data_IF_280014140273
#
_entry.id   IF_280014140273
#
_cell.length_a   1.000
_cell.length_b   1.000
_cell.length_c   1.000
_cell.angle_alpha   90.00
_cell.angle_beta   90.00
_cell.angle_gamma   90.00
#
_symmetry.space_group_name_H-M   'P 1'
#
loop_
_entity.id
_entity.type
_entity.pdbx_description
1 polymer ?
#
# COMPACT_ATOMS: atom_id res chain seq x y z
N UNK A 1 17.09 -14.23 7.39
CA UNK A 1 16.97 -14.12 6.03
C UNK A 1 17.44 -12.48 6.15
N UNK A 2 18.15 -12.02 4.96
CA UNK A 2 18.80 -10.43 5.19
C UNK A 2 17.78 -9.63 4.45
N UNK A 3 17.33 -8.45 4.84
CA UNK A 3 16.38 -6.89 4.33
C UNK A 3 17.32 -6.16 3.80
N UNK A 4 17.50 -6.49 2.08
CA UNK A 4 17.67 -5.19 1.93
C UNK A 4 16.71 -4.05 1.57
N UNK A 5 15.55 -4.46 1.39
CA UNK A 5 14.43 -3.54 1.99
C UNK A 5 13.25 -4.19 2.48
N UNK A 6 12.25 -2.91 1.96
CA UNK A 6 10.68 -2.91 2.68
C UNK A 6 9.62 -4.16 2.11
N UNK A 7 10.58 -4.72 0.89
CA UNK A 7 9.71 -5.48 0.15
C UNK A 7 10.06 -6.55 0.47
N UNK A 8 11.16 -7.12 0.91
CA UNK A 8 11.74 -8.69 1.63
C UNK A 8 10.95 -8.64 2.90
N UNK A 9 10.55 -7.66 3.74
CA UNK A 9 9.80 -7.31 4.92
C UNK A 9 8.51 -7.85 4.80
N UNK A 10 7.56 -7.44 3.36
CA UNK A 10 6.48 -7.70 3.23
C UNK A 10 6.13 -8.92 2.84
N UNK A 11 7.40 -9.92 1.71
CA UNK A 11 7.96 -11.33 1.22
C UNK A 11 7.62 -11.74 2.28
N UNK A 12 8.26 -11.79 3.42
CA UNK A 12 8.12 -12.53 4.60
C UNK A 12 6.90 -12.68 5.26
N UNK A 13 6.54 -11.52 5.66
CA UNK A 13 5.12 -11.30 6.17
C UNK A 13 4.08 -12.25 5.07
N UNK A 14 4.68 -12.30 3.86
CA UNK A 14 3.02 -12.81 3.19
C UNK A 14 3.52 -14.38 3.03
N UNK A 15 4.72 -15.02 3.44
CA UNK A 15 4.85 -16.50 3.95
C UNK A 15 4.26 -17.18 4.96
N UNK A 16 3.70 -15.98 5.47
CA UNK A 16 3.30 -16.70 6.88
C UNK A 16 1.79 -16.96 6.73
N UNK A 17 1.40 -17.97 7.69
CA UNK A 17 -0.12 -18.62 7.66
C UNK A 17 -0.91 -17.23 7.81
N UNK A 18 -2.21 -17.55 7.33
CA UNK A 18 -3.17 -16.00 7.44
C UNK A 18 -3.80 -15.95 8.76
N UNK A 19 -3.52 -17.00 9.52
CA UNK A 19 -3.72 -16.82 11.04
C UNK A 19 -2.77 -16.02 12.01
N UNK A 20 -1.41 -15.92 11.38
CA UNK A 20 0.04 -16.02 12.19
C UNK A 20 -0.50 -14.60 12.74
N UNK A 21 0.25 -14.62 13.80
CA UNK A 21 0.48 -13.20 15.14
C UNK A 21 1.54 -13.17 15.70
N UNK A 22 2.06 -12.33 16.25
CA UNK A 22 3.68 -12.29 16.27
C UNK A 22 4.81 -11.10 16.17
N UNK A 23 5.37 -10.95 15.78
CA UNK A 23 6.28 -9.60 15.22
C UNK A 23 7.53 -9.98 14.60
N UNK A 24 7.84 -9.86 13.36
CA UNK A 24 9.25 -9.76 13.03
C UNK A 24 10.40 -8.63 12.91
N UNK A 25 11.32 -9.11 14.01
CA UNK A 25 12.21 -8.64 14.53
C UNK A 25 13.13 -8.17 13.50
N UNK A 26 13.62 -6.97 13.61
CA UNK A 26 14.68 -6.60 12.37
C UNK A 26 15.99 -5.88 13.24
N UNK A 27 16.93 -6.45 12.58
CA UNK A 27 18.37 -6.11 13.54
C UNK A 27 19.54 -5.80 11.96
N UNK A 28 20.38 -4.63 12.77
CA UNK A 28 21.37 -4.28 11.75
C UNK A 28 22.82 -4.85 12.36
N UNK A 29 23.92 -4.81 12.01
CA UNK A 29 25.02 -4.93 12.61
C UNK A 29 25.38 -4.63 13.73
N UNK A 30 24.59 -3.40 14.41
CA UNK A 30 24.64 -2.75 15.57
C UNK A 30 23.90 -2.72 16.37
N UNK A 31 22.98 -4.31 16.29
CA UNK A 31 21.94 -4.90 17.05
C UNK A 31 20.35 -4.47 16.54
N UNK A 32 19.51 -4.90 17.64
CA UNK A 32 18.11 -4.55 17.04
C UNK A 32 17.86 -3.20 16.54
N UNK A 33 16.80 -2.98 15.57
CA UNK A 33 16.57 -1.72 15.00
C UNK A 33 14.71 -1.39 15.33
N UNK A 34 14.05 -2.80 15.78
CA UNK A 34 12.97 -2.50 15.68
C UNK A 34 12.03 -3.68 15.35
N UNK A 35 10.94 -3.48 15.28
CA UNK A 35 9.94 -4.81 14.79
C UNK A 35 8.99 -4.02 13.92
N UNK A 36 8.50 -5.36 13.20
CA UNK A 36 7.11 -5.16 12.61
C UNK A 36 5.92 -5.91 13.51
N UNK A 37 4.84 -5.77 14.00
CA UNK A 37 3.96 -6.13 14.23
C UNK A 37 2.65 -6.69 13.26
N UNK A 38 2.44 -8.36 13.42
CA UNK A 38 1.80 -8.71 12.16
C UNK A 38 0.36 -9.31 13.77
N UNK A 39 -0.74 -9.27 13.12
CA UNK A 39 -1.72 -9.92 13.58
C UNK A 39 -2.60 -10.71 12.37
N UNK A 40 -2.89 -11.86 12.63
CA UNK A 40 -3.59 -12.60 11.42
C UNK A 40 -3.56 -12.51 10.18
N UNK A 41 -1.86 -12.32 9.86
CA UNK A 41 -1.33 -12.46 8.01
C UNK A 41 -1.61 -10.91 8.45
N UNK A 42 -1.76 -9.82 9.09
CA UNK A 42 -1.74 -8.39 8.65
C UNK A 42 -1.17 -7.67 9.58
N UNK A 43 -0.13 -6.68 8.94
CA UNK A 43 0.89 -5.60 9.48
C UNK A 43 -0.19 -4.31 10.57
N UNK A 44 0.11 -4.75 11.97
CA UNK A 44 -0.61 -3.51 12.67
C UNK A 44 -0.17 -2.45 12.92
N UNK A 45 1.41 -2.64 13.13
CA UNK A 45 2.06 -1.37 13.01
C UNK A 45 3.87 -1.61 13.19
N UNK A 46 4.42 -0.78 12.43
CA UNK A 46 5.64 -1.23 12.42
C UNK A 46 6.51 0.20 13.90
N UNK A 47 7.40 -0.53 14.08
CA UNK A 47 8.32 0.39 15.33
C UNK A 47 9.85 0.49 15.06
N UNK A 48 10.28 1.51 14.77
CA UNK A 48 11.61 1.99 14.49
C UNK A 48 12.46 2.58 15.66
N UNK A 49 13.89 1.86 15.90
CA UNK A 49 14.70 2.91 16.77
C UNK A 49 14.39 4.78 16.38
N UNK A 50 14.36 5.59 17.27
CA UNK A 50 13.93 6.88 17.17
C UNK A 50 13.12 7.71 16.70
N UNK A 51 11.43 7.03 16.22
CA UNK A 51 10.49 7.11 15.64
C UNK A 51 9.60 6.91 17.32
N UNK A 52 9.83 6.85 18.15
CA UNK A 52 9.09 6.89 19.49
C UNK A 52 7.62 7.69 19.82
N UNK A 53 8.32 8.93 19.15
CA UNK A 53 7.14 10.13 19.48
C UNK A 53 6.75 10.35 18.07
N UNK A 54 6.97 9.97 17.31
CA UNK A 54 6.59 10.15 16.08
C UNK A 54 5.21 10.26 15.25
N UNK A 55 4.34 8.70 16.21
CA UNK A 55 2.77 8.83 16.35
C UNK A 55 1.80 9.67 16.99
N UNK A 56 2.30 9.94 18.28
CA UNK A 56 2.06 11.10 19.24
C UNK A 56 2.10 12.11 18.10
N UNK A 57 2.70 12.72 17.31
CA UNK A 57 3.05 14.07 16.70
C UNK A 57 2.05 14.00 15.48
N UNK A 58 1.81 12.50 14.62
CA UNK A 58 0.95 12.99 13.51
C UNK A 58 -0.56 12.70 14.18
N UNK A 59 -1.11 11.89 14.98
CA UNK A 59 -1.77 12.54 15.79
C UNK A 59 -2.29 13.52 16.69
N UNK A 60 -1.88 14.06 17.08
CA UNK A 60 -1.36 15.56 17.20
C UNK A 60 -1.83 16.85 16.56
N UNK A 61 -1.73 16.33 15.40
CA UNK A 61 -1.61 17.23 14.04
C UNK A 61 -2.62 17.57 13.23
N UNK A 62 -3.27 15.63 13.76
CA UNK A 62 -4.29 15.72 12.68
C UNK A 62 -5.77 15.86 13.78
N UNK A 63 -5.74 15.77 15.06
CA UNK A 63 -6.71 16.35 15.84
C UNK A 63 -6.52 17.56 16.21
N UNK A 64 -5.76 18.56 15.39
CA UNK A 64 -5.35 19.79 15.68
C UNK A 64 -4.88 20.12 17.57
N UNK A 65 -4.53 19.27 18.08
CA UNK A 65 -4.17 19.10 19.77
C UNK A 65 -2.91 20.38 19.61
N UNK A 66 -2.64 20.68 20.37
CA UNK A 66 -1.10 21.84 21.13
C UNK A 66 -0.15 20.48 21.99
N UNK A 67 0.97 20.50 21.65
CA UNK A 67 2.29 19.53 22.20
C UNK A 67 1.82 19.03 23.36
N UNK A 68 1.86 20.31 24.39
CA UNK A 68 1.75 19.82 25.40
C UNK A 68 -0.16 18.97 25.85
N UNK A 69 -1.11 19.07 25.48
CA UNK A 69 -2.24 18.27 25.48
C UNK A 69 -2.13 17.34 25.02
N UNK A 70 -1.40 16.88 23.76
CA UNK A 70 -0.95 15.30 23.73
C UNK A 70 -0.39 15.06 24.73
N UNK A 71 0.54 15.28 24.87
CA UNK A 71 1.52 14.57 26.15
C UNK A 71 1.26 14.51 27.20
N UNK A 72 0.04 15.23 27.37
CA UNK A 72 -0.54 14.76 28.68
C UNK A 72 -1.63 13.84 28.56
N UNK A 73 -2.72 13.90 27.20
CA UNK A 73 -3.15 12.52 27.01
C UNK A 73 -2.63 11.20 26.94
N UNK A 74 -0.63 11.33 26.06
CA UNK A 74 -0.38 10.21 26.26
C UNK A 74 -0.22 9.74 27.53
N UNK A 75 0.54 10.62 28.59
CA UNK A 75 0.78 10.06 29.46
C UNK A 75 -0.35 9.50 30.70
N UNK A 76 -1.58 10.12 30.41
CA UNK A 76 -2.29 9.57 31.18
C UNK A 76 -2.28 7.63 30.16
N UNK A 77 -2.83 7.76 29.03
CA UNK A 77 -3.05 6.59 28.37
C UNK A 77 -1.94 5.36 28.87
N UNK A 78 -0.55 5.94 28.98
CA UNK A 78 0.27 4.93 29.29
C UNK A 78 0.49 4.53 30.95
N UNK A 79 -0.09 5.67 31.83
CA UNK A 79 0.21 5.16 33.02
C UNK A 79 -1.17 4.09 33.54
N UNK A 80 -2.28 4.02 32.49
CA UNK A 80 -4.31 3.13 32.24
C UNK A 80 -3.54 2.47 31.84
N UNK A 81 -2.85 1.77 30.66
CA UNK A 81 -2.36 0.88 29.41
C UNK A 81 -3.76 0.97 29.01
N UNK A 82 -4.19 1.82 28.20
CA UNK A 82 -5.04 2.04 27.32
C UNK A 82 -4.61 2.54 25.90
N UNK A 83 -5.11 2.13 24.79
CA UNK A 83 -4.08 2.22 23.45
C UNK A 83 -5.14 4.05 23.25
N UNK A 84 -3.75 4.34 22.95
CA UNK A 84 -3.99 6.01 22.64
C UNK A 84 -4.62 6.43 21.60
N UNK A 85 -4.54 6.07 20.33
CA UNK A 85 -5.45 6.10 18.95
C UNK A 85 -6.87 6.08 19.09
N UNK A 86 -7.05 4.78 19.95
CA UNK A 86 -8.70 4.49 19.98
C UNK A 86 -9.45 5.27 21.27
N UNK A 87 -8.37 5.68 22.26
CA UNK A 87 -8.87 6.32 23.43
C UNK A 87 -9.11 7.98 22.63
N UNK A 88 -8.16 8.34 22.03
CA UNK A 88 -8.76 9.32 21.30
C UNK A 88 -10.11 9.87 20.54
N UNK A 89 -10.38 8.29 19.50
CA UNK A 89 -11.27 7.90 18.97
C UNK A 89 -12.64 7.89 19.54
N UNK A 90 -12.26 7.22 20.75
CA UNK A 90 -13.82 7.39 22.02
C UNK A 90 -14.11 8.53 22.26
N UNK A 91 -12.73 9.22 23.06
CA UNK A 91 -13.30 10.77 23.08
C UNK A 91 -13.99 11.99 22.20
N UNK A 92 -13.81 11.47 21.08
CA UNK A 92 -14.53 12.37 19.86
C UNK A 92 -13.56 13.09 19.58
N UNK A 93 -11.91 13.12 19.85
CA UNK A 93 -10.87 14.06 19.90
C UNK A 93 -10.41 13.59 17.91
N UNK A 94 -10.53 12.41 17.70
CA UNK A 94 -9.55 12.13 16.93
C UNK A 94 -10.85 11.43 15.55
N UNK A 95 -11.43 11.04 14.63
CA UNK A 95 -12.20 10.17 13.47
C UNK A 95 -11.11 9.23 13.46
N UNK A 96 -12.34 7.79 13.33
CA UNK A 96 -11.38 6.43 12.73
C UNK A 96 -10.35 6.31 11.64
N UNK A 97 -10.97 7.25 10.55
CA UNK A 97 -10.58 7.53 9.01
C UNK A 97 -9.04 8.30 9.53
N UNK A 98 -9.23 8.91 10.53
CA UNK A 98 -7.23 10.07 11.03
C UNK A 98 -6.66 8.95 11.00
N UNK A 99 -7.15 8.32 12.21
CA UNK A 99 -6.40 7.33 13.19
C UNK A 99 -6.15 6.39 12.17
N UNK A 100 -6.24 5.77 11.16
CA UNK A 100 -5.99 4.89 10.25
C UNK A 100 -4.94 5.62 9.60
N UNK A 101 -5.35 6.52 8.82
CA UNK A 101 -4.31 7.43 8.19
C UNK A 101 -2.74 7.84 8.79
N UNK A 102 -3.43 7.83 10.02
CA UNK A 102 -1.79 8.11 11.02
C UNK A 102 -0.99 7.07 11.31
N UNK A 103 -1.58 5.80 11.69
CA UNK A 103 -0.57 4.75 11.62
C UNK A 103 -0.69 4.17 10.20
N UNK A 104 -1.19 4.20 9.28
CA UNK A 104 -0.28 3.57 8.13
C UNK A 104 0.67 4.58 7.56
N UNK A 105 0.91 6.22 7.94
CA UNK A 105 2.06 6.81 7.42
C UNK A 105 3.28 6.44 8.83
N UNK A 106 2.93 6.35 9.99
CA UNK A 106 3.84 6.02 10.81
C UNK A 106 4.15 4.90 10.78
N UNK A 107 3.65 3.96 10.10
CA UNK A 107 4.07 2.01 9.77
C UNK A 107 5.06 2.00 8.81
N UNK A 108 4.78 2.88 7.21
CA UNK A 108 5.38 3.35 6.26
C UNK A 108 6.60 4.05 6.62
N UNK A 109 6.52 4.54 7.41
CA UNK A 109 7.56 5.89 7.65
C UNK A 109 8.93 4.69 8.57
N UNK A 110 8.00 3.68 9.84
CA UNK A 110 9.10 2.70 10.49
C UNK A 110 9.62 1.75 9.55
N UNK A 111 8.94 1.27 9.02
CA UNK A 111 9.17 0.50 7.78
C UNK A 111 10.19 0.74 6.88
N UNK A 112 10.36 1.85 6.46
CA UNK A 112 11.63 2.74 5.65
C UNK A 112 12.72 2.65 6.37
N UNK A 113 12.67 3.01 7.85
CA UNK A 113 13.50 3.07 8.84
C UNK A 113 14.24 1.91 9.33
N UNK A 114 13.69 1.19 9.47
CA UNK A 114 14.00 -0.62 9.90
C UNK A 114 14.73 -1.22 8.39
N UNK A 115 14.33 -1.08 7.26
CA UNK A 115 14.83 -1.46 5.91
C UNK A 115 15.98 -1.10 5.37
N UNK A 116 16.55 -0.10 6.52
CA UNK A 116 17.49 0.60 5.42
C UNK A 116 19.01 0.31 5.99
N UNK A 117 19.44 -0.40 4.65
CA UNK A 117 20.91 -0.84 4.68
C UNK A 117 21.68 -1.99 5.84
N UNK A 118 21.88 -3.05 5.30
CA UNK A 118 22.27 -4.38 6.14
C UNK A 118 20.82 -4.93 7.63
N UNK A 119 20.13 -4.82 6.78
CA UNK A 119 18.97 -5.40 7.60
C UNK A 119 18.81 -6.87 7.68
N UNK A 120 18.52 -7.48 8.84
CA UNK A 120 17.80 -8.74 9.09
C UNK A 120 16.77 -9.10 9.66
N UNK A 121 16.03 -10.04 9.31
CA UNK A 121 15.01 -10.12 10.55
C UNK A 121 14.46 -11.58 10.49
N UNK A 122 13.89 -11.89 11.57
CA UNK A 122 13.41 -13.17 12.62
C UNK A 122 11.92 -13.47 13.04
N UNK A 123 11.35 -13.96 12.53
CA UNK A 123 9.95 -14.00 13.12
C UNK A 123 9.98 -14.60 14.59
N UNK A 124 9.16 -14.21 15.07
CA UNK A 124 8.92 -14.75 16.81
C UNK A 124 7.01 -14.83 16.60
N UNK A 125 6.75 -16.11 16.92
CA UNK A 125 5.24 -15.94 16.84
C UNK A 125 5.19 -15.76 18.48
N UNK A 126 3.78 -14.74 19.12
CA UNK A 126 3.22 -14.06 20.30
C UNK A 126 1.90 -14.54 20.07
N UNK A 127 1.50 -14.00 21.10
CA UNK A 127 0.16 -13.80 21.78
C UNK A 127 -0.32 -12.40 21.10
N UNK A 128 -1.69 -12.55 20.72
CA UNK A 128 -2.17 -11.27 19.75
C UNK A 128 -2.65 -10.42 20.67
N UNK A 129 -2.68 -8.82 20.58
CA UNK A 129 -2.83 -8.17 20.93
C UNK A 129 -4.45 -7.74 21.05
N UNK A 130 -5.23 -8.79 20.08
CA UNK A 130 -6.72 -8.00 19.66
C UNK A 130 -6.49 -6.69 19.63
N UNK A 131 -5.65 -5.99 18.14
CA UNK A 131 -5.89 -5.15 17.44
C UNK A 131 -6.95 -4.88 16.48
N UNK A 132 -7.61 -3.95 16.37
CA UNK A 132 -9.50 -3.81 15.79
C UNK A 132 -8.82 -4.16 14.00
N UNK A 133 -9.19 -4.37 13.14
CA UNK A 133 -9.31 -5.29 11.95
C UNK A 133 -8.94 -3.72 11.37
N UNK A 134 -9.90 -2.60 11.41
CA UNK A 134 -9.43 -1.70 10.82
C UNK A 134 -8.81 -0.56 10.74
N UNK A 135 -7.55 -1.34 11.83
CA UNK A 135 -5.89 -0.47 12.03
C UNK A 135 -5.32 -1.80 11.87
N UNK A 136 -5.41 -1.82 10.98
CA UNK A 136 -4.67 -3.23 10.38
C UNK A 136 -4.38 -3.19 8.72
N UNK A 137 -3.33 -3.80 8.26
CA UNK A 137 -2.58 -3.34 6.86
C UNK A 137 -2.53 -4.30 6.44
N UNK A 138 -2.84 -4.40 5.05
CA UNK A 138 -2.28 -5.65 4.00
C UNK A 138 -1.08 -5.21 3.65
N UNK A 139 -0.19 -5.47 3.04
CA UNK A 139 1.14 -5.62 2.84
C UNK A 139 1.17 -5.11 1.27
N UNK A 140 0.48 -5.36 0.40
CA UNK A 140 -0.09 -4.40 -0.25
C UNK A 140 -0.39 -3.17 -0.44
N UNK A 141 -0.69 -2.91 0.45
CA UNK A 141 -1.19 -1.36 0.83
C UNK A 141 -0.06 -0.50 1.59
N UNK A 142 0.94 -1.09 2.11
CA UNK A 142 1.87 -0.20 3.00
C UNK A 142 3.16 -0.15 1.54
N UNK A 143 2.76 -1.44 0.73
CA UNK A 143 3.84 -1.57 -0.16
C UNK A 143 3.14 -0.13 -1.62
N UNK A 144 2.20 -0.28 -2.03
CA UNK A 144 1.29 1.43 -2.29
C UNK A 144 1.71 2.29 -1.71
N UNK A 145 1.73 2.41 -0.54
CA UNK A 145 1.91 3.86 0.56
C UNK A 145 3.45 3.85 0.10
N UNK A 146 4.16 3.32 0.14
CA UNK A 146 5.65 3.60 0.15
C UNK A 146 5.80 4.01 -1.33
N UNK A 147 5.47 3.38 -2.03
CA UNK A 147 5.79 4.20 -3.44
C UNK A 147 4.85 4.95 -3.81
N UNK A 148 4.11 5.85 -3.17
CA UNK A 148 3.46 6.62 -3.64
C UNK A 148 4.02 7.87 -2.79
N UNK A 149 4.58 7.74 -1.70
CA UNK A 149 5.45 8.46 -0.91
C UNK A 149 6.41 9.19 -1.70
N UNK A 150 7.60 7.51 -2.58
CA UNK A 150 8.59 8.28 -3.47
C UNK A 150 8.13 8.79 -4.70
N UNK A 151 6.88 8.79 -4.98
CA UNK A 151 6.65 8.84 -6.09
C UNK A 151 5.03 10.17 -6.00
N UNK A 152 4.82 10.84 -5.37
CA UNK A 152 3.98 11.95 -5.03
C UNK A 152 3.49 12.42 -6.13
N UNK A 153 3.76 13.00 -6.96
CA UNK A 153 3.54 13.81 -8.06
C UNK A 153 2.54 12.52 -9.30
N UNK A 154 3.17 11.32 -9.47
CA UNK A 154 2.78 10.46 -9.93
C UNK A 154 1.76 10.03 -9.19
N UNK A 155 1.55 9.29 -8.22
CA UNK A 155 0.67 9.38 -7.37
C UNK A 155 -0.76 10.03 -7.89
N UNK A 156 -0.19 11.52 -7.33
CA UNK A 156 -1.43 12.64 -7.65
C UNK A 156 -2.05 12.75 -9.01
N UNK A 157 -1.71 12.26 -9.59
CA UNK A 157 -1.89 12.16 -10.96
C UNK A 157 -2.67 11.04 -11.36
N UNK A 158 -2.31 9.90 -11.13
CA UNK A 158 -3.06 8.95 -11.51
C UNK A 158 -3.96 8.20 -10.82
N UNK A 159 -4.69 8.87 -9.24
CA UNK A 159 -5.74 8.55 -8.94
C UNK A 159 -6.83 9.26 -9.42
N UNK A 160 -6.84 9.94 -9.90
CA UNK A 160 -8.42 10.20 -10.95
C UNK A 160 -8.07 9.14 -12.32
N UNK A 161 -7.33 8.82 -12.69
CA UNK A 161 -7.22 7.86 -13.37
C UNK A 161 -8.24 6.51 -13.03
N UNK A 162 -7.12 6.06 -12.26
CA UNK A 162 -7.85 4.80 -11.58
C UNK A 162 -9.82 4.71 -11.08
N UNK A 163 -10.00 6.02 -10.49
CA UNK A 163 -11.02 6.10 -10.33
C UNK A 163 -12.18 6.11 -11.43
N UNK A 164 -11.33 6.56 -12.61
CA UNK A 164 -12.16 6.95 -13.52
C UNK A 164 -12.04 4.94 -14.35
N UNK A 165 -11.32 4.82 -14.51
CA UNK A 165 -11.16 3.79 -15.10
C UNK A 165 -11.95 2.59 -14.54
N UNK A 166 -11.86 2.38 -13.18
CA UNK A 166 -12.89 0.91 -12.62
C UNK A 166 -13.95 1.38 -11.66
N UNK A 167 -14.44 0.69 -11.63
CA UNK A 167 -15.94 0.71 -10.84
C UNK A 167 -15.98 -0.08 -9.58
N UNK A 168 -17.29 -0.21 -9.12
CA UNK A 168 -17.58 -0.72 -7.98
C UNK A 168 -17.28 -1.79 -7.93
N UNK A 169 -16.29 -2.76 -6.89
CA UNK A 169 -16.04 -4.29 -7.20
C UNK A 169 -14.99 -4.83 -8.12
N UNK A 170 -14.07 -3.59 -8.84
CA UNK A 170 -13.02 -4.01 -9.40
C UNK A 170 -11.97 -3.78 -8.55
N UNK A 171 -10.48 -3.75 -8.54
CA UNK A 171 -9.49 -3.38 -8.37
C UNK A 171 -8.40 -2.83 -9.17
N UNK A 172 -7.44 -2.08 -9.10
CA UNK A 172 -6.69 -1.82 -9.87
C UNK A 172 -5.39 -1.26 -8.75
N UNK A 173 -4.22 -1.05 -9.17
CA UNK A 173 -2.80 -0.36 -8.99
C UNK A 173 -2.27 0.62 -10.21
N UNK A 174 -1.77 1.50 -10.15
CA UNK A 174 -0.77 1.95 -10.60
C UNK A 174 0.44 1.64 -10.73
N UNK A 175 1.56 1.83 -11.56
CA UNK A 175 3.21 1.61 -10.95
C UNK A 175 4.16 2.40 -12.06
N UNK A 176 4.67 2.26 -11.43
CA UNK A 176 6.09 3.08 -11.80
C UNK A 176 7.09 2.02 -12.53
N UNK A 177 8.24 2.67 -13.26
CA UNK A 177 9.41 1.69 -13.08
C UNK A 177 10.29 2.71 -13.16
N UNK A 178 11.51 2.29 -12.33
CA UNK A 178 12.61 3.43 -12.17
C UNK A 178 13.65 2.37 -12.69
N UNK A 179 14.97 3.10 -13.17
CA UNK A 179 16.09 2.83 -13.96
C UNK A 179 17.02 1.87 -12.90
N UNK A 180 16.27 2.36 -11.74
CA UNK A 180 17.27 1.69 -10.18
C UNK A 180 16.51 0.49 -9.89
N UNK A 181 15.33 0.24 -10.37
CA UNK A 181 14.87 -1.28 -9.66
C UNK A 181 14.41 -2.12 -10.28
N UNK A 182 14.88 -3.32 -10.19
CA UNK A 182 14.54 -4.12 -11.59
C UNK A 182 13.05 -4.84 -11.66
N UNK A 183 12.44 -4.04 -10.68
CA UNK A 183 10.57 -4.48 -10.46
C UNK A 183 9.82 -3.14 -10.58
N UNK A 184 8.23 -3.43 -11.21
CA UNK A 184 7.51 -1.92 -10.92
C UNK A 184 6.94 -1.30 -9.16
N UNK A 185 6.94 -0.36 -9.17
CA UNK A 185 6.38 0.01 -7.68
C UNK A 185 5.69 0.51 -8.10
N UNK A 186 4.54 0.00 -7.21
CA UNK A 186 2.85 0.64 -7.14
C UNK A 186 3.12 2.23 -6.43
N UNK A 187 1.90 2.69 -6.88
CA UNK A 187 2.08 4.21 -6.39
C UNK A 187 0.98 4.45 -6.05
N UNK A 188 -0.27 3.83 -6.48
CA UNK A 188 -1.37 4.47 -6.22
C UNK A 188 -2.29 3.03 -6.61
N UNK A 189 -3.42 3.27 -5.54
CA UNK A 189 -4.78 2.09 -5.85
C UNK A 189 -5.70 2.47 -5.83
N UNK A 190 -6.57 1.52 -6.52
CA UNK A 190 -8.46 1.47 -6.17
C UNK A 190 -8.82 0.31 -6.35
N UNK A 191 -9.85 0.07 -5.09
CA UNK A 191 -10.78 -0.99 -4.65
C UNK A 191 -10.37 -2.10 -3.84
N UNK A 192 -10.73 -3.49 -3.95
CA UNK A 192 -9.75 -4.25 -2.90
C UNK A 192 -9.08 -5.13 -3.39
N UNK A 193 -7.66 -4.41 -3.43
CA UNK A 193 -6.61 -4.76 -4.03
C UNK A 193 -5.83 -6.09 -3.36
N UNK A 194 -5.32 -7.28 -3.84
CA UNK A 194 -5.19 -8.10 -3.37
C UNK A 194 -4.16 -7.71 -1.85
N UNK A 195 -4.30 -8.47 -1.00
CA UNK A 195 -3.56 -8.52 0.23
C UNK A 195 -2.32 -8.40 0.76
N UNK A 196 -1.95 -9.33 -0.51
CA UNK A 196 -0.23 -9.90 -0.60
C UNK A 196 0.38 -9.05 -1.64
N UNK A 197 1.38 -8.23 -1.19
CA UNK A 197 2.32 -7.27 -1.88
C UNK A 197 3.34 -8.39 -3.08
N UNK A 198 3.51 -9.53 -2.83
CA UNK A 198 4.23 -10.15 -3.96
C UNK A 198 3.17 -10.63 -4.88
N UNK A 199 1.53 -11.03 -4.36
CA UNK A 199 0.57 -10.81 -5.61
C UNK A 199 0.61 -9.65 -6.22
N UNK A 200 0.48 -8.71 -5.56
CA UNK A 200 0.22 -6.95 -6.62
C UNK A 200 1.75 -6.97 -7.21
N UNK A 201 2.88 -7.49 -6.76
CA UNK A 201 4.32 -7.21 -7.72
C UNK A 201 4.19 -8.16 -8.72
N UNK A 202 3.81 -9.55 -8.89
CA UNK A 202 3.70 -10.30 -9.85
C UNK A 202 2.51 -10.00 -11.06
N UNK A 203 1.80 -9.02 -10.85
CA UNK A 203 0.30 -8.49 -11.70
C UNK A 203 1.04 -7.40 -12.53
N UNK A 204 1.95 -6.77 -11.35
CA UNK A 204 2.68 -5.19 -12.04
C UNK A 204 3.79 -5.81 -12.78
N UNK A 205 4.51 -6.88 -13.02
CA UNK A 205 5.81 -7.35 -13.20
C UNK A 205 5.03 -8.13 -14.76
N UNK A 206 3.71 -8.66 -14.38
CA UNK A 206 3.01 -9.14 -15.69
C UNK A 206 2.38 -7.99 -16.54
N UNK A 207 2.47 -7.29 -16.20
CA UNK A 207 1.47 -5.96 -17.23
C UNK A 207 2.64 -5.13 -17.57
N UNK A 208 4.23 -5.17 -16.83
CA UNK A 208 5.13 -4.59 -17.53
C UNK A 208 5.34 -5.06 -18.75
N UNK A 209 5.62 -6.50 -18.68
CA UNK A 209 6.03 -7.75 -19.50
C UNK A 209 5.17 -7.51 -20.82
N UNK A 210 4.02 -7.54 -20.80
CA UNK A 210 2.85 -7.87 -21.51
C UNK A 210 3.23 -6.55 -22.08
N UNK A 211 2.75 -5.00 -21.57
CA UNK A 211 3.01 -3.52 -22.16
C UNK A 211 4.21 -3.48 -23.19
N UNK A 212 5.07 -4.01 -22.37
CA UNK A 212 6.76 -3.65 -23.81
C UNK A 212 6.83 -4.46 -25.06
N UNK A 213 6.02 -5.74 -24.63
CA UNK A 213 5.64 -6.85 -25.96
C UNK A 213 4.63 -6.13 -26.73
N UNK A 214 3.97 -5.75 -26.15
CA UNK A 214 2.49 -5.04 -27.87
C UNK A 214 3.20 -3.83 -27.81
N UNK A 215 4.08 -2.95 -27.64
CA UNK A 215 4.46 -1.33 -27.85
C UNK A 215 5.18 -2.06 -29.44
N UNK A 216 5.63 -3.23 -29.37
CA UNK A 216 6.30 -3.21 -30.90
C UNK A 216 5.10 -4.00 -31.71
N UNK A 217 3.82 -3.86 -31.59
CA UNK A 217 2.94 -4.42 -32.73
C UNK A 217 1.63 -3.51 -32.68
N UNK A 218 1.69 -2.49 -31.60
CA UNK A 218 0.57 -1.45 -31.74
C UNK A 218 1.46 -0.19 -30.71
N UNK A 219 0.43 1.21 -31.12
CA UNK A 219 0.75 2.32 -30.70
C UNK A 219 0.94 2.32 -28.61
N UNK A 220 1.40 3.87 -28.36
CA UNK A 220 0.89 3.71 -27.01
C UNK A 220 -0.27 3.77 -26.01
N UNK A 221 -1.10 3.70 -27.04
CA UNK A 221 -2.64 3.93 -26.52
C UNK A 221 -3.40 2.34 -25.97
N UNK A 222 -2.78 0.87 -26.52
CA UNK A 222 -3.30 -0.28 -26.22
C UNK A 222 -3.71 -0.48 -24.70
N UNK A 223 -4.71 -0.84 -24.49
CA UNK A 223 -5.73 -1.86 -23.45
C UNK A 223 -5.46 -3.02 -23.91
N UNK A 224 -4.85 -3.89 -22.97
CA UNK A 224 -4.66 -5.23 -22.67
C UNK A 224 -5.16 -5.62 -22.11
N UNK A 225 -5.88 -6.70 -22.41
CA UNK A 225 -6.93 -7.72 -21.80
C UNK A 225 -7.32 -9.30 -21.50
N UNK A 226 -6.64 -9.81 -20.63
CA UNK A 226 -6.77 -11.04 -20.39
C UNK A 226 -7.74 -12.07 -19.64
N UNK A 227 -8.83 -12.81 -20.34
CA UNK A 227 -10.13 -13.23 -19.68
C UNK A 227 -9.20 -14.18 -18.90
N UNK A 228 -9.86 -14.24 -17.26
CA UNK A 228 -9.28 -15.55 -16.74
C UNK A 228 -10.79 -16.47 -16.07
N UNK A 229 -10.96 -17.54 -16.54
CA UNK A 229 -12.08 -18.27 -16.00
C UNK A 229 -11.97 -18.82 -14.72
N UNK A 230 -12.62 -18.43 -13.67
CA UNK A 230 -12.46 -18.85 -11.76
C UNK A 230 -13.72 -19.87 -12.13
N UNK A 231 -13.60 -21.09 -10.91
CA UNK A 231 -15.01 -21.06 -11.14
C UNK A 231 -16.09 -20.69 -9.86
N UNK A 232 -16.56 -19.88 -10.70
CA UNK A 232 -17.76 -19.02 -10.50
C UNK A 232 -18.09 -17.58 -10.86
N UNK A 233 -16.66 -17.21 -11.43
CA UNK A 233 -16.78 -15.93 -12.30
C UNK A 233 -15.91 -15.91 -13.20
N UNK A 234 -16.01 -14.92 -14.58
CA UNK A 234 -15.60 -14.65 -15.77
C UNK A 234 -14.26 -13.14 -14.93
N UNK A 235 -13.42 -13.09 -14.70
CA UNK A 235 -12.68 -11.83 -14.24
C UNK A 235 -11.58 -11.79 -15.51
N UNK A 236 -11.42 -10.43 -15.61
CA UNK A 236 -10.18 -10.11 -16.95
C UNK A 236 -9.09 -9.26 -16.16
N UNK A 237 -8.28 -9.67 -16.09
CA UNK A 237 -7.05 -8.85 -16.44
C UNK A 237 -6.96 -7.86 -17.08
N UNK A 238 -6.60 -6.39 -16.56
CA UNK A 238 -6.29 -5.44 -17.59
C UNK A 238 -5.25 -4.80 -17.55
N UNK A 239 -4.29 -4.18 -18.47
CA UNK A 239 -3.24 -3.41 -18.73
C UNK A 239 -3.66 -2.22 -19.26
N UNK A 240 -2.44 -0.99 -19.11
CA UNK A 240 -2.63 0.00 -19.78
C UNK A 240 -1.66 1.01 -19.54
N UNK A 241 -1.26 1.68 -20.77
CA UNK A 241 -0.25 2.64 -20.11
C UNK A 241 -1.03 4.04 -19.65
N UNK A 242 -0.37 4.82 -18.89
CA UNK A 242 -0.91 6.46 -18.19
C UNK A 242 0.49 7.11 -18.32
N UNK A 243 1.02 8.01 -19.24
CA UNK A 243 2.25 8.90 -19.32
C UNK A 243 3.49 8.13 -19.39
N UNK A 244 3.95 7.99 -18.38
CA UNK A 244 5.18 7.50 -17.85
C UNK A 244 5.21 6.44 -16.89
N UNK A 245 3.49 6.19 -16.52
CA UNK A 245 3.42 4.75 -15.58
C UNK A 245 2.53 3.97 -16.34
N UNK A 246 2.05 3.14 -15.78
CA UNK A 246 1.32 2.05 -16.36
C UNK A 246 0.22 1.34 -14.93
N UNK A 247 -1.59 1.20 -15.24
CA UNK A 247 -2.06 0.54 -14.56
C UNK A 247 -2.22 -0.74 -15.31
N UNK A 248 -2.52 -1.91 -13.59
CA UNK A 248 -2.97 -2.81 -14.04
C UNK A 248 -3.89 -3.35 -13.23
N UNK A 249 -5.04 -4.17 -13.43
CA UNK A 249 -6.08 -4.46 -12.43
C UNK A 249 -7.03 -5.69 -12.67
N UNK A 250 -8.16 -5.50 -11.97
CA UNK A 250 -8.90 -7.19 -12.40
C UNK A 250 -10.39 -6.12 -12.49
N UNK A 251 -10.79 -6.90 -13.07
CA UNK A 251 -12.13 -6.55 -13.65
C UNK A 251 -13.59 -7.34 -13.78
N UNK A 252 -14.99 -7.29 -14.03
CA UNK A 252 -15.57 -8.26 -14.36
C UNK A 252 -15.28 -8.54 -15.65
N UNK A 253 -15.98 -8.95 -16.42
CA UNK A 253 -15.67 -10.05 -17.88
C UNK A 253 -15.92 -8.66 -19.15
N UNK A 254 -17.05 -7.54 -18.71
CA UNK A 254 -17.44 -6.83 -19.45
C UNK A 254 -16.56 -5.41 -19.20
N UNK A 255 -15.91 -5.51 -18.11
CA UNK A 255 -14.79 -4.41 -17.35
C UNK A 255 -13.82 -3.59 -18.76
N UNK A 256 -13.00 -4.36 -18.94
CA UNK A 256 -12.37 -4.07 -20.38
C UNK A 256 -12.97 -3.05 -21.82
N UNK A 257 -13.99 -3.18 -22.03
CA UNK A 257 -15.09 -2.61 -22.70
C UNK A 257 -14.93 -1.36 -21.82
N UNK A 258 -15.47 -1.11 -21.12
CA UNK A 258 -15.67 0.20 -19.73
C UNK A 258 -15.01 0.67 -19.99
N UNK A 259 -13.47 0.22 -19.37
CA UNK A 259 -12.40 0.95 -19.52
C UNK A 259 -11.78 1.87 -20.73
N UNK A 260 -12.40 1.13 -21.75
CA UNK A 260 -12.09 1.67 -23.00
C UNK A 260 -12.92 2.86 -23.35
N UNK A 261 -14.55 2.53 -23.06
CA UNK A 261 -15.32 3.58 -23.32
C UNK A 261 -15.11 5.21 -22.64
N UNK A 262 -14.66 4.98 -20.84
CA UNK A 262 -14.17 5.82 -20.19
C UNK A 262 -13.14 6.52 -20.91
N UNK A 263 -12.11 6.21 -20.87
CA UNK A 263 -10.85 6.41 -21.61
C UNK A 263 -10.98 6.93 -22.48
N UNK A 264 -11.80 6.78 -23.53
CA UNK A 264 -12.31 7.33 -25.05
C UNK A 264 -13.00 8.67 -24.84
N UNK A 265 -13.93 8.46 -24.08
CA UNK A 265 -14.64 10.07 -23.32
C UNK A 265 -13.70 11.00 -23.00
N UNK A 266 -13.07 10.85 -21.82
CA UNK A 266 -11.78 11.50 -20.98
C UNK A 266 -10.84 11.92 -22.56
N UNK A 267 -10.71 11.70 -23.32
CA UNK A 267 -9.93 11.94 -24.32
C UNK A 267 -10.63 12.93 -25.20
N UNK A 268 -11.76 12.71 -25.83
CA UNK A 268 -12.93 13.72 -25.75
C UNK A 268 -13.04 15.29 -25.05
N UNK A 269 -12.99 15.37 -24.15
CA UNK A 269 -13.39 15.86 -23.09
C UNK A 269 -12.19 16.93 -23.01
N UNK A 270 -11.26 16.19 -22.98
CA UNK A 270 -9.72 17.32 -22.76
C UNK A 270 -8.96 17.38 -23.89
N UNK A 271 -9.64 16.87 -24.70
CA UNK A 271 -8.38 17.29 -26.51
C UNK A 271 -7.18 17.22 -26.38
N UNK A 272 -6.93 15.88 -25.47
CA UNK A 272 -5.64 15.98 -25.37
C UNK A 272 -5.21 14.18 -25.62
N UNK A 273 -4.00 14.16 -26.40
CA UNK A 273 -3.49 12.87 -26.52
C UNK A 273 -3.41 11.63 -26.20
N UNK A 274 -2.96 10.26 -26.05
CA UNK A 274 -2.60 9.15 -25.50
C UNK A 274 -1.26 9.30 -24.51
N UNK A 275 -0.93 9.95 -24.50
CA UNK A 275 1.07 10.05 -24.19
C UNK A 275 0.82 11.12 -23.08
N UNK A 276 -0.54 11.78 -23.00
CA UNK A 276 -0.87 12.97 -22.07
C UNK A 276 -1.48 12.58 -20.80
N UNK A 277 -2.45 10.99 -20.86
CA UNK A 277 -2.96 10.57 -20.09
C UNK A 277 -2.68 9.53 -19.56
#
# INVERSE_FOLDING_TARGET
MGLATAFEAFAMVDELEPSATGELVVSGSEGPRGAVFVERGRVCWAAARGLARRLSRLLGARASLEPSAMESIFLYCKERRVPLGEHLVTRGVLRPEDLRVALLQHTVESLHHLCAHDARAAWYPRAGAGYSPQFTFATAELFAHIGAVTHAATASRLEPVLRASFGDGDWAAAFVRTNTRGFPEPVATHGAVPASASTLLRIGKWAATALDLTRTFTDDGALLAVTRRTRGANTCLVAFRSGDAFVAGETCEYGPGRILNRRAQLRRMKGVSDADL
#
